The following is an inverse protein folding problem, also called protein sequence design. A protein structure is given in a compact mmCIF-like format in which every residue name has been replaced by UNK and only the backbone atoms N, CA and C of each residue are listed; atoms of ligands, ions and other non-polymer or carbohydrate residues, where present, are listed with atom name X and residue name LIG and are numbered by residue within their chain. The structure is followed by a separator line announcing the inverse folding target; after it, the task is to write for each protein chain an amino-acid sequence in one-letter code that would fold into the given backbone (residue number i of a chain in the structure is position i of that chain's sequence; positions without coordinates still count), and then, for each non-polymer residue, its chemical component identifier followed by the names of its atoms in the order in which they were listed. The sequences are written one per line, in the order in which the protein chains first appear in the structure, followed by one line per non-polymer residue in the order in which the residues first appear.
data_IF_034733933849
#
_entry.id   IF_034733933849
#
_cell.length_a   1.000
_cell.length_b   1.000
_cell.length_c   1.000
_cell.angle_alpha   90.00
_cell.angle_beta   90.00
_cell.angle_gamma   90.00
#
_symmetry.space_group_name_H-M   'P 1'
#
loop_
_entity.id
_entity.type
_entity.pdbx_description
1 polymer ?
#
# COMPACT_ATOMS: atom_id res chain seq x y z
N UNK A 1 -12.64 8.12 25.97
CA UNK A 1 -12.20 7.28 25.03
C UNK A 1 -10.65 7.04 24.93
N UNK A 2 -10.26 5.71 25.80
CA UNK A 2 -8.50 5.87 25.67
C UNK A 2 -8.45 5.25 24.43
N UNK A 3 -7.04 5.99 23.51
CA UNK A 3 -6.73 6.18 22.76
C UNK A 3 -6.12 4.77 22.08
N UNK A 4 -6.47 4.31 20.93
CA UNK A 4 -5.91 3.09 20.82
C UNK A 4 -4.32 3.07 20.20
N UNK A 5 -4.03 1.80 21.04
CA UNK A 5 -2.37 2.19 20.93
C UNK A 5 -1.69 1.02 20.10
N UNK A 6 -0.68 1.73 19.05
CA UNK A 6 -0.56 0.51 18.08
C UNK A 6 1.07 0.71 17.49
N UNK A 7 1.64 -0.44 17.76
CA UNK A 7 3.05 -0.44 17.62
C UNK A 7 3.07 -1.10 15.89
N UNK A 8 4.14 -0.21 15.57
CA UNK A 8 4.91 -0.47 13.75
C UNK A 8 6.21 -0.86 13.85
N UNK A 9 6.02 -2.00 13.73
CA UNK A 9 7.32 -3.09 13.76
C UNK A 9 8.35 -2.92 12.70
N UNK A 10 9.16 -2.28 12.47
CA UNK A 10 9.83 -2.05 11.19
C UNK A 10 9.59 -0.93 10.60
N UNK A 11 10.01 0.30 10.90
CA UNK A 11 10.22 1.83 10.95
C UNK A 11 11.07 1.97 9.69
N UNK A 12 10.52 1.34 8.25
CA UNK A 12 11.51 1.20 6.89
C UNK A 12 10.40 2.44 6.06
N UNK A 13 10.39 1.84 4.83
CA UNK A 13 9.75 3.17 4.02
C UNK A 13 8.59 3.29 4.20
N UNK A 14 7.63 1.98 3.92
CA UNK A 14 5.91 1.98 4.04
C UNK A 14 6.29 2.06 6.00
N UNK A 15 6.43 1.47 6.56
CA UNK A 15 6.39 1.39 8.41
C UNK A 15 6.51 2.79 8.78
N UNK A 16 7.60 3.57 8.75
CA UNK A 16 7.69 5.09 8.96
C UNK A 16 6.13 5.81 8.40
N UNK A 17 6.19 5.63 6.86
CA UNK A 17 4.65 6.55 6.15
C UNK A 17 4.08 5.68 7.14
N UNK A 18 3.06 4.67 7.57
CA UNK A 18 2.20 4.33 8.72
C UNK A 18 2.28 4.66 9.48
N UNK A 19 2.94 4.74 10.38
CA UNK A 19 3.64 4.98 11.80
C UNK A 19 3.31 6.79 11.71
N UNK A 20 4.07 7.93 11.16
CA UNK A 20 3.44 8.63 10.52
C UNK A 20 1.75 9.35 10.28
N UNK A 21 1.16 7.92 9.68
CA UNK A 21 -0.14 8.43 9.34
C UNK A 21 -1.06 8.34 10.43
N UNK A 22 -1.04 7.21 11.26
CA UNK A 22 -1.33 6.71 12.10
C UNK A 22 -1.33 7.91 13.69
N UNK A 23 -0.41 8.58 13.54
CA UNK A 23 0.20 9.61 14.61
C UNK A 23 -0.37 10.47 14.23
N UNK A 24 -0.27 11.23 13.10
CA UNK A 24 -1.41 12.33 12.81
C UNK A 24 -2.55 12.23 12.39
N UNK A 25 -3.18 10.66 12.74
CA UNK A 25 -4.57 10.59 12.79
C UNK A 25 -5.13 10.36 14.03
N UNK A 26 -4.15 10.72 15.52
CA UNK A 26 -4.81 10.45 16.45
C UNK A 26 -4.00 9.28 17.49
N UNK A 27 -3.86 8.60 17.22
CA UNK A 27 -3.47 7.32 17.16
C UNK A 27 -1.94 7.52 18.47
N UNK A 28 -2.42 6.64 19.42
CA UNK A 28 -0.80 6.58 20.44
C UNK A 28 -0.01 5.51 19.46
N UNK A 29 1.09 6.27 18.54
CA UNK A 29 2.06 5.06 17.93
C UNK A 29 3.95 5.08 18.60
N UNK A 30 3.99 3.50 18.51
CA UNK A 30 5.44 3.76 18.88
C UNK A 30 5.99 2.63 17.67
N UNK A 31 7.04 3.27 17.24
CA UNK A 31 7.53 2.27 15.96
C UNK A 31 8.83 1.72 16.25
N UNK A 32 9.21 0.37 15.91
CA UNK A 32 10.81 -0.26 16.07
C UNK A 32 11.59 0.14 14.68
N UNK A 33 12.97 0.24 15.07
CA UNK A 33 13.88 0.22 13.83
C UNK A 33 15.16 -0.18 14.63
N UNK A 34 16.21 -0.83 14.38
CA UNK A 34 17.08 -1.15 14.96
C UNK A 34 18.25 -0.05 14.80
N UNK A 35 18.34 0.91 13.47
CA UNK A 35 19.25 2.48 13.84
C UNK A 35 17.83 3.73 13.89
N UNK A 36 18.15 3.97 14.90
CA UNK A 36 16.66 5.20 15.19
C UNK A 36 16.67 6.25 14.89
N UNK A 37 17.94 6.55 14.46
CA UNK A 37 18.56 8.15 14.16
C UNK A 37 18.19 7.69 13.01
N UNK A 38 18.17 7.31 11.94
CA UNK A 38 16.90 7.05 10.59
C UNK A 38 15.96 7.63 10.28
N UNK A 39 14.92 7.53 11.57
CA UNK A 39 13.53 7.74 11.61
C UNK A 39 13.24 8.85 12.81
N UNK A 40 14.41 9.67 13.39
CA UNK A 40 14.43 10.32 14.40
C UNK A 40 12.85 11.48 14.02
N UNK A 41 13.30 11.48 12.40
CA UNK A 41 11.92 12.88 12.45
C UNK A 41 10.67 12.57 12.43
N UNK A 42 10.40 11.73 12.92
CA UNK A 42 9.05 10.48 13.84
C UNK A 42 8.63 11.26 14.52
N UNK A 43 9.15 11.42 15.73
CA UNK A 43 9.10 12.09 16.98
C UNK A 43 8.47 13.08 16.68
N UNK A 44 8.88 14.13 15.98
CA UNK A 44 8.12 15.25 14.98
C UNK A 44 6.91 15.66 15.34
N UNK A 45 6.09 13.90 14.72
CA UNK A 45 4.40 13.72 14.64
C UNK A 45 3.92 13.42 15.65
N UNK A 46 4.60 13.32 17.05
CA UNK A 46 4.60 11.86 18.34
C UNK A 46 4.89 11.00 18.28
N UNK A 47 5.20 10.49 17.71
CA UNK A 47 5.88 9.20 17.40
C UNK A 47 7.06 8.73 18.28
N UNK A 48 6.70 7.48 19.31
CA UNK A 48 7.46 7.10 20.04
C UNK A 48 8.42 5.81 19.15
N UNK A 49 9.98 6.36 19.51
CA UNK A 49 11.20 5.09 18.85
C UNK A 49 11.66 4.50 19.85
N UNK A 50 11.50 3.10 19.58
CA UNK A 50 11.70 1.79 20.47
C UNK A 50 12.63 1.16 19.51
N UNK A 51 13.61 0.07 20.04
CA UNK A 51 14.92 -0.79 19.40
C UNK A 51 14.20 -2.04 19.64
N UNK A 52 13.40 -2.40 20.84
CA UNK A 52 13.46 -3.41 21.53
C UNK A 52 11.57 -3.29 20.96
N UNK A 53 11.24 -4.89 20.03
CA UNK A 53 9.84 -5.19 19.73
C UNK A 53 9.05 -5.75 20.70
N UNK A 54 9.60 -6.27 21.65
CA UNK A 54 9.29 -7.45 22.68
C UNK A 54 8.30 -5.90 23.13
N UNK A 55 8.73 -4.88 24.03
CA UNK A 55 8.51 -3.51 24.84
C UNK A 55 7.46 -2.91 24.06
N UNK A 56 7.85 -3.30 22.59
CA UNK A 56 6.67 -2.16 21.43
C UNK A 56 5.48 -2.55 21.84
N UNK A 57 5.16 -4.25 21.36
CA UNK A 57 4.13 -5.21 21.13
C UNK A 57 3.61 -5.55 22.20
N UNK A 58 4.24 -5.67 23.60
CA UNK A 58 3.81 -5.37 24.96
C UNK A 58 2.79 -4.36 25.34
N UNK A 59 3.31 -3.21 25.12
CA UNK A 59 2.53 -1.75 25.26
C UNK A 59 1.08 -1.60 24.28
N UNK A 60 1.51 -2.30 23.22
CA UNK A 60 0.36 -1.89 22.21
C UNK A 60 -0.79 -2.77 22.19
N UNK A 61 -1.78 -2.73 21.84
CA UNK A 61 -3.35 -2.96 21.37
C UNK A 61 -3.48 -3.51 20.12
N UNK A 62 -2.66 -3.26 19.09
CA UNK A 62 -2.46 -3.52 17.55
C UNK A 62 -0.92 -3.35 17.56
N UNK A 63 -0.37 -4.34 16.55
CA UNK A 63 0.58 -4.63 16.19
C UNK A 63 0.65 -4.59 14.71
N UNK A 64 1.19 -3.79 14.11
CA UNK A 64 1.60 -3.73 12.67
C UNK A 64 3.19 -3.92 12.37
N UNK A 65 3.09 -5.42 11.51
CA UNK A 65 4.52 -5.57 11.09
C UNK A 65 5.08 -5.38 9.72
N UNK A 66 5.80 -4.42 9.49
CA UNK A 66 6.27 -3.78 8.68
C UNK A 66 7.49 -4.22 8.21
N UNK A 67 8.13 -5.41 7.95
CA UNK A 67 9.74 -6.19 7.84
C UNK A 67 9.38 -6.48 6.55
N UNK A 68 10.53 -6.97 5.65
CA UNK A 68 10.69 -7.48 4.61
C UNK A 68 10.05 -8.99 5.03
N UNK A 69 9.48 -9.54 3.69
CA UNK A 69 8.93 -11.22 4.08
C UNK A 69 9.89 -12.02 5.24
N UNK A 70 11.23 -12.40 4.21
CA UNK A 70 12.17 -12.98 5.18
C UNK A 70 12.19 -13.02 6.93
N UNK A 71 11.76 -11.78 7.20
CA UNK A 71 12.35 -11.36 9.23
C UNK A 71 11.15 -12.03 9.46
N UNK A 72 9.48 -12.08 8.63
CA UNK A 72 8.40 -11.90 9.62
C UNK A 72 8.51 -13.18 10.77
N UNK A 73 9.06 -14.24 10.45
CA UNK A 73 8.65 -15.33 11.23
C UNK A 73 9.69 -15.32 12.39
N UNK A 74 11.18 -14.65 12.51
CA UNK A 74 11.96 -14.07 13.60
C UNK A 74 10.96 -13.11 14.17
N UNK A 75 10.61 -12.14 13.73
CA UNK A 75 9.66 -11.10 14.32
C UNK A 75 8.67 -11.81 15.71
N UNK A 76 7.55 -12.65 14.79
CA UNK A 76 6.92 -13.37 15.46
C UNK A 76 7.37 -14.20 16.55
N UNK A 77 8.13 -15.34 16.35
CA UNK A 77 9.00 -15.74 17.34
C UNK A 77 9.58 -14.95 18.70
N UNK A 78 10.24 -13.64 17.85
CA UNK A 78 10.25 -12.76 19.21
C UNK A 78 9.44 -12.25 20.00
N UNK A 79 8.16 -11.74 19.42
CA UNK A 79 6.88 -11.06 20.20
C UNK A 79 5.91 -11.73 20.36
N UNK A 80 5.72 -13.08 20.40
CA UNK A 80 5.20 -14.06 19.97
C UNK A 80 4.19 -13.99 21.74
N UNK A 81 4.83 -14.29 22.90
CA UNK A 81 4.18 -13.82 23.88
C UNK A 81 3.10 -12.62 24.10
N UNK A 82 3.06 -11.82 23.66
CA UNK A 82 2.99 -10.52 23.54
C UNK A 82 1.56 -9.84 22.70
N UNK A 83 1.55 -11.09 21.72
CA UNK A 83 0.57 -10.80 20.79
C UNK A 83 -0.73 -11.98 20.91
N UNK A 84 -0.63 -12.50 21.60
CA UNK A 84 -2.13 -13.56 22.02
C UNK A 84 -3.11 -12.49 21.80
N UNK A 85 -4.08 -13.13 21.24
CA UNK A 85 -5.34 -12.29 21.17
C UNK A 85 -5.23 -10.95 20.62
N UNK A 86 -4.18 -10.27 20.03
CA UNK A 86 -4.13 -8.92 19.34
C UNK A 86 -4.20 -9.34 18.25
N UNK A 87 -5.11 -7.67 17.95
CA UNK A 87 -4.68 -7.76 15.83
C UNK A 87 -3.50 -7.47 15.73
N UNK A 88 -3.17 -8.39 14.97
CA UNK A 88 -1.57 -8.47 14.35
C UNK A 88 -2.00 -8.36 12.30
N UNK A 89 -1.00 -7.00 12.02
CA UNK A 89 -1.49 -6.77 10.72
C UNK A 89 -0.08 -6.64 9.91
N UNK A 90 -0.18 -7.59 9.37
CA UNK A 90 1.56 -7.89 8.20
C UNK A 90 0.93 -7.22 7.29
N UNK A 91 2.28 -6.16 7.06
CA UNK A 91 2.12 -5.27 5.54
C UNK A 91 3.19 -6.42 4.50
N UNK A 92 4.20 -7.81 5.04
CA UNK A 92 4.94 -7.82 4.42
C UNK A 92 4.04 -9.37 3.22
N UNK A 93 4.99 -8.77 1.69
CA UNK A 93 4.24 -9.04 0.39
C UNK A 93 4.31 -10.43 0.68
N UNK A 94 3.43 -11.84 0.57
CA UNK A 94 3.83 -13.31 0.10
C UNK A 94 3.45 -14.01 1.33
N UNK A 95 3.52 -13.45 2.18
CA UNK A 95 3.03 -14.24 3.65
C UNK A 95 1.57 -14.30 4.01
N UNK A 96 1.12 -15.68 3.52
CA UNK A 96 -0.52 -16.39 4.17
C UNK A 96 -0.82 -16.20 4.79
N UNK A 97 -1.57 -16.00 5.24
CA UNK A 97 -2.43 -16.03 7.13
C UNK A 97 -2.00 -17.37 7.72
N UNK A 98 -2.00 -18.42 6.74
CA UNK A 98 -2.42 -19.60 7.16
C UNK A 98 -0.85 -19.91 8.03
N UNK A 99 0.03 -19.21 7.23
CA UNK A 99 2.04 -19.20 7.57
C UNK A 99 2.09 -18.37 8.78
N UNK A 100 1.29 -17.03 8.55
CA UNK A 100 1.26 -16.27 10.25
C UNK A 100 0.77 -17.20 11.05
N UNK A 101 0.02 -17.68 11.02
CA UNK A 101 -0.83 -18.41 12.32
C UNK A 101 0.00 -20.00 12.74
N UNK A 102 1.02 -20.15 12.28
CA UNK A 102 1.72 -21.33 12.52
C UNK A 102 2.69 -21.09 13.84
N UNK A 103 2.49 -19.39 13.05
CA UNK A 103 4.09 -18.87 14.72
C UNK A 103 3.01 -18.39 15.47
N UNK A 104 2.13 -17.75 15.46
CA UNK A 104 1.19 -17.97 16.76
C UNK A 104 -0.17 -17.73 16.53
N UNK A 105 -0.61 -19.26 16.98
CA UNK A 105 -2.24 -19.37 16.66
C UNK A 105 -3.06 -18.79 17.26
N UNK A 106 -3.16 -18.09 18.25
CA UNK A 106 -4.14 -17.26 19.09
C UNK A 106 -4.16 -15.77 19.17
N UNK A 107 -2.88 -15.54 17.87
CA UNK A 107 -3.24 -14.15 17.27
C UNK A 107 -3.91 -13.83 16.01
N UNK A 108 -5.07 -12.78 15.96
CA UNK A 108 -5.91 -12.60 15.19
C UNK A 108 -5.03 -11.79 13.97
N UNK A 109 -4.85 -12.88 12.98
CA UNK A 109 -3.89 -11.89 11.54
C UNK A 109 -5.12 -11.12 10.74
N UNK A 110 -4.25 -10.37 10.46
CA UNK A 110 -4.62 -9.09 8.76
C UNK A 110 -3.50 -9.36 7.95
N UNK A 111 -3.32 -10.08 7.23
CA UNK A 111 -2.78 -9.91 5.53
C UNK A 111 -3.16 -8.47 4.92
N UNK A 112 -1.94 -7.13 4.76
CA UNK A 112 -2.77 -6.50 4.17
C UNK A 112 -1.51 -5.92 2.88
N UNK A 113 -2.06 -5.39 2.06
CA UNK A 113 -1.23 -5.31 0.93
C UNK A 113 -1.46 -3.43 0.35
N UNK A 114 -0.94 -2.54 1.18
CA UNK A 114 -0.73 -0.69 1.10
C UNK A 114 -0.19 -0.81 -0.02
N UNK A 115 0.17 0.35 -1.02
CA UNK A 115 1.04 1.08 -1.53
C UNK A 115 2.20 2.17 -1.24
N UNK A 116 3.11 2.49 -2.29
CA UNK A 116 3.87 3.83 -1.54
C UNK A 116 3.25 5.03 -0.96
N UNK A 117 1.72 4.81 -2.02
CA UNK A 117 1.10 6.12 -2.05
C UNK A 117 0.61 6.54 -0.22
N UNK A 118 0.68 5.81 0.47
CA UNK A 118 0.90 6.06 1.75
C UNK A 118 1.59 7.35 2.36
N UNK A 119 3.00 7.39 1.75
CA UNK A 119 3.53 8.66 2.12
C UNK A 119 2.78 10.05 1.82
N UNK A 120 1.83 9.90 1.19
CA UNK A 120 0.97 11.18 1.13
C UNK A 120 -0.64 10.84 1.14
N UNK A 121 -0.94 9.43 2.20
CA UNK A 121 -2.52 9.26 2.63
C UNK A 121 -3.22 9.09 1.35
N UNK A 122 -2.58 8.09 0.05
CA UNK A 122 -3.52 7.78 -0.72
C UNK A 122 -3.32 6.24 -1.48
N UNK A 123 -3.12 6.29 -0.13
CA UNK A 123 -2.94 4.23 -0.45
C UNK A 123 -4.20 3.48 -0.48
N UNK A 124 -4.03 2.63 -1.57
CA UNK A 124 -5.29 2.15 -2.18
C UNK A 124 -4.47 0.65 -0.80
N UNK A 125 -4.93 0.15 0.35
CA UNK A 125 -5.14 -0.91 0.93
C UNK A 125 -5.80 -1.90 0.64
N UNK A 126 -5.44 -3.39 0.01
CA UNK A 126 -6.29 -4.48 0.07
C UNK A 126 -5.76 -5.41 1.36
N UNK A 127 -6.91 -5.87 2.10
CA UNK A 127 -6.44 -6.72 3.03
C UNK A 127 -7.72 -7.92 3.22
N UNK A 128 -7.11 -9.07 3.26
CA UNK A 128 -7.49 -10.41 4.20
C UNK A 128 -7.61 -10.55 5.46
N UNK A 129 -8.75 -11.13 5.91
CA UNK A 129 -8.66 -11.21 7.75
C UNK A 129 -9.72 -12.98 8.24
N UNK A 130 -8.88 -13.34 8.83
CA UNK A 130 -9.65 -14.61 9.01
C UNK A 130 -10.27 -14.50 10.70
N UNK A 131 -11.15 -15.04 11.41
CA UNK A 131 -11.26 -14.74 12.45
C UNK A 131 -11.09 -13.95 13.45
N UNK A 132 -11.83 -12.81 12.84
CA UNK A 132 -12.05 -11.15 13.40
C UNK A 132 -13.43 -11.24 13.35
N UNK A 133 -14.05 -10.49 14.64
CA UNK A 133 -15.37 -10.37 14.65
C UNK A 133 -15.74 -8.47 14.15
N UNK A 134 -16.61 -8.03 13.81
CA UNK A 134 -16.69 -7.20 13.57
C UNK A 134 -16.36 -5.37 14.03
N UNK A 135 -16.19 -5.83 15.47
CA UNK A 135 -15.37 -4.85 15.90
C UNK A 135 -14.11 -4.51 15.71
N UNK A 136 -13.20 -5.60 15.14
CA UNK A 136 -11.69 -6.02 15.40
C UNK A 136 -11.63 -5.51 13.27
N UNK A 137 -12.95 -5.53 12.61
CA UNK A 137 -13.05 -5.09 11.31
C UNK A 137 -13.01 -3.64 11.20
N UNK A 138 -13.65 -3.07 11.66
CA UNK A 138 -14.22 -1.49 11.99
C UNK A 138 -12.40 -1.24 12.31
N UNK A 139 -12.25 -1.54 13.53
CA UNK A 139 -11.01 -1.32 14.29
C UNK A 139 -9.49 -1.05 13.08
N UNK A 140 -9.31 -2.31 12.56
CA UNK A 140 -8.75 -2.98 11.06
C UNK A 140 -9.10 -1.18 9.91
N UNK A 141 -10.26 -1.47 9.96
CA UNK A 141 -10.55 -0.24 9.04
C UNK A 141 -10.05 1.07 9.06
N UNK A 142 -10.76 1.37 10.20
CA UNK A 142 -10.39 2.94 10.82
C UNK A 142 -8.38 3.21 11.15
N UNK A 143 -7.80 2.03 11.04
CA UNK A 143 -6.39 2.23 11.05
C UNK A 143 -5.94 2.24 9.43
N UNK A 144 -6.50 1.75 8.37
CA UNK A 144 -6.43 1.91 7.12
C UNK A 144 -6.63 3.12 6.65
N UNK A 145 -7.98 3.44 6.96
CA UNK A 145 -8.28 4.92 6.30
C UNK A 145 -7.64 6.28 7.26
N UNK A 146 -6.98 5.87 8.03
CA UNK A 146 -5.85 6.70 7.91
C UNK A 146 -4.47 7.33 6.96
N UNK A 147 -4.61 6.13 6.41
CA UNK A 147 -3.89 6.66 5.26
C UNK A 147 -3.79 5.81 3.95
N UNK A 148 -5.37 6.31 3.58
CA UNK A 148 -5.99 6.05 2.17
C UNK A 148 -7.21 5.20 2.50
N UNK A 149 -7.30 4.81 1.09
CA UNK A 149 -9.02 3.43 1.28
C UNK A 149 -8.64 2.26 1.50
N UNK A 150 -9.25 1.53 1.84
CA UNK A 150 -8.96 -0.12 1.97
C UNK A 150 -10.31 -0.43 1.46
N UNK A 151 -9.88 -2.13 1.35
CA UNK A 151 -11.28 -2.96 0.65
C UNK A 151 -11.02 -4.55 1.57
N UNK A 152 -11.33 -5.22 1.93
CA UNK A 152 -11.44 -6.30 2.62
C UNK A 152 -11.90 -7.32 1.15
N UNK A 153 -10.99 -7.95 0.82
CA UNK A 153 -10.80 -8.98 -0.30
C UNK A 153 -10.20 -10.15 0.08
N UNK A 154 -10.89 -11.52 -0.77
CA UNK A 154 -10.32 -13.21 -0.05
C UNK A 154 -9.05 -13.03 -0.62
N UNK A 155 -8.24 -13.81 0.07
CA UNK A 155 -7.26 -13.72 0.29
C UNK A 155 -6.52 -14.25 -0.98
N UNK A 156 -7.01 -15.07 -1.39
CA UNK A 156 -6.32 -15.67 -3.03
C UNK A 156 -6.22 -14.31 -4.32
N UNK A 157 -6.65 -13.03 -4.13
CA UNK A 157 -6.23 -12.09 -4.77
C UNK A 157 -5.31 -10.72 -4.42
N UNK A 158 -4.81 -11.30 -3.23
CA UNK A 158 -3.65 -10.70 -2.70
C UNK A 158 -2.03 -10.57 -3.76
N UNK A 159 -1.62 -11.67 -4.39
CA UNK A 159 -0.57 -11.48 -5.44
C UNK A 159 -1.52 -10.34 -6.45
N UNK A 160 -2.57 -10.56 -7.15
CA UNK A 160 -3.26 -10.09 -8.39
C UNK A 160 -3.16 -8.46 -7.46
N UNK A 161 -3.76 -8.04 -6.41
CA UNK A 161 -3.24 -6.84 -5.47
C UNK A 161 -2.22 -6.10 -5.67
N UNK A 162 -0.81 -7.04 -5.23
CA UNK A 162 0.21 -6.90 -5.51
C UNK A 162 1.02 -6.29 -6.61
N UNK A 163 0.70 -7.40 -7.80
CA UNK A 163 0.69 -7.09 -8.85
C UNK A 163 0.14 -5.60 -9.50
N UNK A 164 -1.24 -5.24 -9.20
CA UNK A 164 -2.46 -3.89 -9.80
C UNK A 164 -1.80 -2.68 -9.27
N UNK A 165 -1.86 -3.09 -7.70
CA UNK A 165 -1.71 -1.73 -6.65
C UNK A 165 -0.15 -1.65 -6.28
N UNK A 166 0.12 -2.59 -5.51
CA UNK A 166 1.37 -2.80 -5.03
C UNK A 166 2.56 -2.40 -5.88
N UNK A 167 2.31 -2.57 -7.00
CA UNK A 167 3.49 -1.70 -8.07
C UNK A 167 3.20 -1.18 -9.36
N UNK A 168 1.81 -0.58 -9.00
CA UNK A 168 1.40 0.24 -9.90
C UNK A 168 2.01 1.69 -9.36
N UNK A 169 2.17 2.50 -8.77
CA UNK A 169 2.62 3.11 -8.64
C UNK A 169 3.80 3.50 -9.32
N UNK A 170 4.78 2.33 -9.69
CA UNK A 170 6.16 2.26 -10.38
C UNK A 170 5.39 2.32 -12.02
N UNK A 171 4.33 1.97 -12.10
CA UNK A 171 3.46 2.04 -13.44
C UNK A 171 3.48 3.41 -14.00
N UNK A 172 2.54 3.92 -13.37
CA UNK A 172 1.96 5.16 -13.31
C UNK A 172 3.43 6.40 -13.16
N UNK A 173 4.46 5.98 -12.62
CA UNK A 173 5.28 6.68 -12.54
C UNK A 173 6.17 7.17 -13.89
N UNK A 174 6.02 5.61 -14.44
CA UNK A 174 6.64 5.55 -16.20
C UNK A 174 5.51 6.46 -17.44
N UNK A 175 4.54 6.53 -17.27
CA UNK A 175 3.00 7.05 -17.69
C UNK A 175 3.31 8.63 -17.37
N UNK A 176 3.38 9.14 -16.04
CA UNK A 176 3.83 10.02 -15.77
C UNK A 176 5.01 10.96 -16.34
N UNK A 177 6.48 10.22 -16.34
CA UNK A 177 7.37 10.81 -17.09
C UNK A 177 7.38 10.50 -18.92
N UNK A 178 6.75 9.78 -19.01
CA UNK A 178 6.21 9.95 -20.60
C UNK A 178 5.91 11.18 -21.10
N UNK A 179 4.53 11.52 -20.36
CA UNK A 179 3.52 12.82 -20.46
C UNK A 179 4.39 13.73 -20.59
N UNK A 180 5.38 13.92 -19.53
CA UNK A 180 6.21 15.32 -19.11
C UNK A 180 7.00 15.28 -20.63
N UNK A 181 8.24 14.48 -20.49
CA UNK A 181 8.51 14.39 -22.14
C UNK A 181 7.62 14.53 -23.64
N UNK A 182 6.63 13.81 -22.98
CA UNK A 182 5.92 14.57 -24.37
C UNK A 182 5.42 15.64 -24.29
N UNK A 183 5.43 16.93 -23.61
CA UNK A 183 5.15 18.10 -23.03
C UNK A 183 6.33 18.71 -23.42
N UNK A 184 7.54 17.89 -23.32
CA UNK A 184 8.59 18.54 -23.49
C UNK A 184 9.12 19.12 -24.71
N UNK A 185 8.64 17.63 -25.74
CA UNK A 185 9.00 17.39 -27.14
C UNK A 185 8.00 18.46 -27.81
N UNK A 186 7.17 19.40 -27.39
CA UNK A 186 5.94 20.29 -27.84
C UNK A 186 6.63 21.45 -27.47
N UNK A 187 7.41 21.54 -26.75
CA UNK A 187 7.99 22.94 -26.27
C UNK A 187 7.65 23.63 -25.19
N UNK A 188 6.51 23.08 -24.51
CA UNK A 188 6.16 22.86 -22.87
C UNK A 188 7.05 23.69 -21.97
N UNK A 189 7.61 24.38 -21.16
CA UNK A 189 8.69 24.42 -20.33
C UNK A 189 8.19 23.14 -19.18
N UNK A 190 9.19 22.63 -18.63
CA UNK A 190 9.42 21.13 -17.79
C UNK A 190 8.80 21.09 -16.55
N UNK A 191 8.72 22.67 -16.16
CA UNK A 191 7.34 23.12 -14.86
C UNK A 191 6.24 22.73 -14.93
N UNK A 192 5.45 23.58 -16.04
CA UNK A 192 4.57 23.83 -16.63
C UNK A 192 4.34 21.84 -17.33
N UNK A 193 5.21 21.02 -17.83
CA UNK A 193 4.55 20.07 -18.50
C UNK A 193 4.62 18.63 -17.07
N UNK A 194 5.25 19.15 -16.04
CA UNK A 194 5.47 18.38 -14.92
C UNK A 194 3.72 18.70 -14.02
N UNK A 195 3.71 20.03 -13.91
CA UNK A 195 2.60 20.15 -13.23
C UNK A 195 0.81 19.64 -13.81
N UNK A 196 0.75 19.76 -15.35
CA UNK A 196 -0.14 19.43 -16.15
C UNK A 196 -0.42 18.21 -16.08
N UNK A 197 1.05 17.51 -16.52
CA UNK A 197 0.90 16.07 -16.19
C UNK A 197 0.26 15.27 -15.13
N UNK A 198 0.93 15.58 -14.16
CA UNK A 198 0.66 14.91 -12.32
C UNK A 198 -1.01 15.60 -12.75
N UNK A 199 -1.50 16.62 -12.68
CA UNK A 199 -2.62 16.98 -12.29
C UNK A 199 -3.80 16.38 -12.85
N UNK A 200 -3.82 15.91 -14.30
CA UNK A 200 -4.59 15.70 -15.39
C UNK A 200 -4.76 14.39 -15.07
N UNK A 201 -3.52 13.57 -14.52
CA UNK A 201 -3.45 12.35 -14.11
C UNK A 201 -4.35 11.79 -13.05
N UNK A 202 -4.60 12.90 -11.56
CA UNK A 202 -4.83 13.09 -10.55
C UNK A 202 -6.42 13.34 -10.52
N UNK A 203 -6.88 14.23 -11.79
CA UNK A 203 -8.15 14.72 -11.82
C UNK A 203 -9.10 13.33 -12.26
N UNK A 204 -8.18 12.39 -13.70
CA UNK A 204 -9.06 11.60 -14.03
C UNK A 204 -8.94 10.37 -13.19
N UNK A 205 -7.90 10.48 -12.25
CA UNK A 205 -8.77 8.76 -11.34
C UNK A 205 -9.25 9.53 -10.30
N UNK A 206 -9.56 10.91 -9.74
CA UNK A 206 -10.65 11.62 -9.22
C UNK A 206 -12.27 11.37 -9.77
N UNK A 207 -12.42 12.07 -11.39
CA UNK A 207 -13.32 11.35 -12.05
C UNK A 207 -13.95 9.72 -12.14
N UNK A 208 -12.93 8.92 -12.56
CA UNK A 208 -13.49 7.74 -11.93
C UNK A 208 -13.99 7.02 -10.78
N UNK A 209 -13.51 8.34 -9.69
CA UNK A 209 -14.23 7.07 -8.06
C UNK A 209 -14.79 8.03 -7.39
N UNK A 210 -15.39 9.23 -8.31
CA UNK A 210 -16.64 9.97 -8.00
C UNK A 210 -17.55 9.55 -9.00
N UNK A 211 -17.32 9.74 -9.92
CA UNK A 211 -18.73 9.46 -11.04
C UNK A 211 -19.34 7.79 -11.18
N UNK A 212 -18.21 6.98 -10.98
CA UNK A 212 -18.53 5.53 -11.00
C UNK A 212 -18.69 5.24 -12.19
N UNK A 213 -18.36 6.10 -13.45
CA UNK A 213 -18.13 5.76 -14.78
C UNK A 213 -17.22 4.74 -15.08
N UNK A 214 -17.74 4.20 -16.53
CA UNK A 214 -16.55 3.18 -16.97
C UNK A 214 -15.52 4.11 -17.86
N UNK A 215 -14.06 3.96 -17.41
CA UNK A 215 -12.93 4.69 -18.12
C UNK A 215 -13.34 5.27 -19.53
N UNK A 216 -14.03 4.39 -20.16
CA UNK A 216 -14.00 4.81 -21.66
C UNK A 216 -14.92 5.94 -21.73
N UNK A 217 -16.28 6.07 -21.01
CA UNK A 217 -17.04 7.11 -21.08
C UNK A 217 -16.75 8.29 -20.54
N UNK A 218 -15.48 8.17 -19.91
CA UNK A 218 -14.07 9.77 -19.46
C UNK A 218 -13.30 10.22 -20.53
N UNK A 219 -13.28 8.92 -21.23
CA UNK A 219 -12.72 9.61 -22.48
C UNK A 219 -13.34 9.84 -23.58
N UNK A 220 -14.29 9.43 -24.03
CA UNK A 220 -15.65 9.79 -24.58
C UNK A 220 -16.14 11.48 -24.70
N UNK A 221 -16.25 11.52 -23.15
CA UNK A 221 -16.71 13.14 -23.03
C UNK A 221 -15.48 13.93 -23.25
N UNK A 222 -14.16 13.51 -23.89
CA UNK A 222 -12.82 14.60 -24.22
C UNK A 222 -13.43 14.48 -25.80
N UNK A 223 -13.65 13.70 -26.23
CA UNK A 223 -13.26 13.24 -27.58
C UNK A 223 -14.15 14.12 -28.83
N UNK A 224 -13.86 14.93 -29.40
CA UNK A 224 -14.82 15.54 -30.45
C UNK A 224 -14.68 15.28 -32.04
N UNK A 225 -15.35 15.00 -32.94
CA UNK A 225 -14.65 14.62 -34.72
C UNK A 225 -14.10 15.43 -35.00
N UNK A 226 -12.90 14.86 -35.21
CA UNK A 226 -11.82 15.71 -36.31
C UNK A 226 -10.98 16.66 -34.81
N UNK A 227 -10.78 16.51 -33.17
CA UNK A 227 -10.26 17.20 -32.21
C UNK A 227 -8.99 16.87 -32.55
N UNK A 228 -8.05 17.26 -31.22
CA UNK A 228 -6.85 16.73 -31.03
C UNK A 228 -6.80 15.54 -30.61
N UNK A 229 -7.82 15.38 -29.63
CA UNK A 229 -7.90 14.47 -28.59
C UNK A 229 -7.69 12.95 -29.41
N UNK A 230 -8.37 12.67 -30.56
CA UNK A 230 -8.72 11.36 -31.19
C UNK A 230 -7.39 11.17 -31.86
N UNK A 231 -6.86 11.96 -32.74
CA UNK A 231 -5.34 11.86 -33.23
C UNK A 231 -4.38 11.55 -32.37
N UNK A 232 -4.59 11.95 -30.86
CA UNK A 232 -3.75 11.14 -29.62
C UNK A 232 -4.02 10.13 -28.89
N UNK A 233 -5.54 9.72 -28.85
CA UNK A 233 -5.46 8.59 -28.82
C UNK A 233 -5.26 7.22 -30.14
N UNK A 234 -4.98 7.69 -31.08
CA UNK A 234 -5.04 6.72 -32.48
C UNK A 234 -3.37 6.65 -32.41
N UNK A 235 -2.78 6.82 -31.90
CA UNK A 235 -0.79 7.27 -31.67
C UNK A 235 -0.91 6.11 -30.60
N UNK A 236 -1.41 6.59 -29.05
CA UNK A 236 -1.47 5.42 -28.01
C UNK A 236 -2.06 3.84 -28.28
N UNK A 237 -2.93 3.77 -29.48
CA UNK A 237 -3.55 2.57 -29.94
C UNK A 237 -2.69 1.22 -30.37
N UNK A 238 -2.31 2.40 -31.60
CA UNK A 238 -0.90 2.30 -32.64
C UNK A 238 0.22 1.61 -31.92
N UNK A 239 0.53 2.34 -30.29
CA UNK A 239 1.56 2.12 -29.40
C UNK A 239 1.64 0.92 -28.56
N UNK A 240 0.57 0.31 -28.59
CA UNK A 240 -0.16 -0.81 -27.88
C UNK A 240 -0.23 -0.52 -26.33
N UNK A 241 -0.62 0.59 -25.91
CA UNK A 241 -0.45 0.93 -24.38
C UNK A 241 -1.27 0.45 -23.50
N UNK A 242 -2.48 -0.18 -24.14
CA UNK A 242 -3.60 -1.35 -23.11
C UNK A 242 -2.66 -2.98 -23.38
N UNK A 243 -2.06 -3.49 -24.08
CA UNK A 243 -0.93 -4.71 -24.24
C UNK A 243 -0.11 -4.36 -23.02
N UNK A 244 0.71 -3.19 -23.19
CA UNK A 244 2.11 -3.51 -22.32
C UNK A 244 1.31 -3.01 -20.65
N UNK A 245 0.33 -2.23 -20.69
CA UNK A 245 -0.06 -2.40 -19.08
C UNK A 245 -0.22 -3.87 -18.44
N UNK A 246 -1.12 -4.72 -19.19
CA UNK A 246 -2.21 -5.86 -18.93
C UNK A 246 -1.03 -6.28 -18.93
N UNK A 247 0.24 -6.59 -19.53
CA UNK A 247 1.33 -7.58 -19.50
C UNK A 247 2.42 -7.42 -18.12
N UNK A 248 2.53 -6.17 -17.79
CA UNK A 248 2.95 -5.37 -16.52
C UNK A 248 2.73 -5.84 -15.30
N UNK A 249 1.10 -6.26 -15.33
CA UNK A 249 0.63 -6.03 -14.37
C UNK A 249 0.47 -7.82 -14.40
N UNK A 250 0.31 -8.29 -15.28
CA UNK A 250 0.26 -9.99 -15.21
C UNK A 250 1.54 -10.77 -14.79
N UNK A 251 2.94 -10.20 -15.24
CA UNK A 251 4.36 -10.64 -14.84
C UNK A 251 4.57 -10.01 -13.57
N UNK A 252 4.01 -8.70 -13.02
CA UNK A 252 4.10 -9.08 -11.48
C UNK A 252 3.44 -9.69 -10.66
N UNK A 253 2.19 -9.93 -11.12
CA UNK A 253 1.22 -10.65 -10.16
C UNK A 253 1.99 -12.12 -10.53
N UNK A 254 2.28 -12.77 -11.41
CA UNK A 254 3.31 -14.17 -11.71
C UNK A 254 4.25 -14.19 -10.53
N UNK A 255 4.95 -12.73 -10.77
CA UNK A 255 6.19 -13.10 -9.72
C UNK A 255 5.79 -13.31 -8.53
N UNK A 256 4.79 -11.93 -8.27
CA UNK A 256 4.50 -12.28 -6.48
C UNK A 256 3.85 -13.82 -6.30
N UNK A 257 3.68 -14.44 -6.91
CA UNK A 257 2.84 -15.77 -6.62
C UNK A 257 4.20 -17.20 -6.50
N UNK A 258 5.48 -16.29 -7.21
CA UNK A 258 6.23 -17.43 -7.35
C UNK A 258 7.32 -16.91 -5.83
N UNK A 259 7.63 -15.77 -5.58
CA UNK A 259 8.00 -15.43 -4.04
C UNK A 259 6.76 -15.97 -2.70
N UNK A 260 5.87 -15.81 -2.88
CA UNK A 260 4.90 -16.48 -1.99
C UNK A 260 5.22 -17.99 -1.79
N UNK A 261 5.24 -18.34 -3.05
CA UNK A 261 5.47 -20.19 -3.08
C UNK A 261 6.84 -20.53 -2.53
N UNK A 262 7.79 -19.72 -2.84
CA UNK A 262 9.26 -20.00 -1.81
C UNK A 262 8.87 -19.76 -0.30
N UNK A 263 8.18 -18.43 -0.37
CA UNK A 263 8.10 -18.25 1.33
C UNK A 263 7.61 -19.57 2.20
N UNK A 264 6.57 -19.94 1.75
CA UNK A 264 5.58 -21.55 2.16
C UNK A 264 7.13 -22.41 2.01
N UNK A 265 7.31 -22.81 0.87
CA UNK A 265 8.17 -23.57 1.13
C UNK A 265 10.04 -23.47 1.73
N UNK A 266 10.02 -22.72 2.50
CA UNK A 266 11.24 -22.47 3.24
C UNK A 266 11.06 -22.61 4.47
N UNK A 267 9.67 -22.34 5.33
CA UNK A 267 9.38 -22.55 6.74
C UNK A 267 8.02 -23.57 7.08
#
# INVERSE_FOLDING_TARGET
MKLLRIAVIGAGTIGSAVAKALAEAGYEVIATRRKIEKVKWLENYGVKLEKDNKKASKWADVVIIAVKPNKVGKILEEIEENISNKIVISLAAGIPIRLLKKFVPQAKFVRAMPNIAVLVKESFTAYSAEDLNEEDIKTVEKIFSSFGKCLKIDEEYMDAITGLSGSGPAYVSVFLEAMIYGGLKVGLPRDIARLAAAQTLLGTAKLLLELGDHPAEIRDMVITPGGTTIDGIFELEEGKIRTAIMKAIDAATKKSKILSTKIVNEE
#
